data_IF_447092406431
#
_entry.id   IF_447092406431
#
_cell.length_a   1.000
_cell.length_b   1.000
_cell.length_c   1.000
_cell.angle_alpha   90.00
_cell.angle_beta   90.00
_cell.angle_gamma   90.00
#
_symmetry.space_group_name_H-M   'P 1'
#
loop_
_entity.id
_entity.type
_entity.pdbx_description
1 polymer ?
#
# COMPACT_ATOMS: atom_id res chain seq x y z
N UNK A 1 -35.57 -36.96 -14.60
CA UNK A 1 -33.99 -36.51 -14.02
C UNK A 1 -33.81 -35.01 -15.04
N UNK A 2 -34.04 -34.00 -14.35
CA UNK A 2 -34.41 -32.61 -14.58
C UNK A 2 -33.20 -32.11 -14.78
N UNK A 3 -32.35 -32.09 -16.01
CA UNK A 3 -31.70 -30.74 -16.46
C UNK A 3 -31.73 -29.11 -16.59
N UNK A 4 -31.07 -28.76 -15.36
CA UNK A 4 -31.01 -27.32 -14.84
C UNK A 4 -29.92 -26.84 -15.67
N UNK A 5 -30.70 -25.76 -16.57
CA UNK A 5 -29.48 -25.53 -17.41
C UNK A 5 -29.46 -23.82 -17.15
N UNK A 6 -28.52 -23.52 -17.13
CA UNK A 6 -28.01 -21.74 -17.02
C UNK A 6 -28.80 -20.79 -16.32
N UNK A 7 -27.99 -20.01 -15.55
CA UNK A 7 -28.43 -18.59 -15.00
C UNK A 7 -26.97 -17.91 -14.55
N UNK A 8 -26.67 -16.66 -14.60
CA UNK A 8 -26.21 -15.60 -14.90
C UNK A 8 -25.07 -15.50 -14.54
N UNK A 9 -24.30 -15.22 -15.77
CA UNK A 9 -23.12 -14.06 -16.00
C UNK A 9 -23.55 -13.07 -15.43
N UNK A 10 -22.82 -12.42 -13.94
CA UNK A 10 -22.85 -11.45 -13.72
C UNK A 10 -21.66 -11.06 -12.50
N UNK A 11 -20.81 -10.16 -13.26
CA UNK A 11 -20.34 -8.87 -12.43
C UNK A 11 -19.04 -9.79 -11.71
N UNK A 12 -18.48 -10.27 -11.63
CA UNK A 12 -16.89 -10.53 -10.58
C UNK A 12 -16.35 -9.51 -10.75
N UNK A 13 -16.60 -7.92 -10.34
CA UNK A 13 -15.51 -7.03 -10.50
C UNK A 13 -15.12 -6.42 -8.94
N UNK A 14 -15.30 -7.05 -8.44
CA UNK A 14 -15.22 -6.40 -6.83
C UNK A 14 -14.79 -7.37 -5.31
N UNK A 15 -14.33 -8.46 -5.30
CA UNK A 15 -13.83 -8.71 -4.26
C UNK A 15 -12.71 -8.64 -3.73
N UNK A 16 -11.28 -8.35 -4.79
CA UNK A 16 -10.45 -8.16 -4.27
C UNK A 16 -9.24 -7.19 -3.09
N UNK A 17 -10.47 -5.97 -3.42
CA UNK A 17 -10.11 -4.76 -2.77
C UNK A 17 -10.24 -4.88 -1.29
N UNK A 18 -11.84 -5.69 -0.84
CA UNK A 18 -12.17 -5.90 0.07
C UNK A 18 -11.81 -6.75 0.99
N UNK A 19 -11.14 -7.53 0.00
CA UNK A 19 -10.31 -9.17 0.89
C UNK A 19 -9.04 -8.63 1.88
N UNK A 20 -8.47 -7.26 0.78
CA UNK A 20 -6.98 -6.98 1.22
C UNK A 20 -6.84 -6.17 2.81
N UNK A 21 -8.34 -5.23 2.65
CA UNK A 21 -8.30 -4.12 3.83
C UNK A 21 -8.71 -5.33 4.79
N UNK A 22 -9.46 -6.17 5.01
CA UNK A 22 -10.09 -7.05 5.84
C UNK A 22 -8.69 -8.20 6.52
N UNK A 23 -7.97 -8.64 5.65
CA UNK A 23 -6.49 -9.35 6.06
C UNK A 23 -5.89 -8.14 6.40
N UNK A 24 -5.37 -6.95 6.31
CA UNK A 24 -4.94 -6.44 6.68
C UNK A 24 -5.45 -6.38 8.53
N UNK A 25 -7.00 -5.71 8.48
CA UNK A 25 -7.56 -5.50 9.80
C UNK A 25 -7.24 -6.72 9.98
N UNK A 26 -7.21 -8.16 10.10
CA UNK A 26 -6.86 -9.00 10.64
C UNK A 26 -5.66 -9.65 11.46
N UNK A 27 -5.01 -9.27 10.61
CA UNK A 27 -3.47 -8.49 11.05
C UNK A 27 -3.43 -8.26 12.18
N UNK A 28 -3.92 -6.49 12.23
CA UNK A 28 -3.81 -5.20 13.14
C UNK A 28 -4.10 -5.84 14.86
N UNK A 29 -5.27 -7.12 14.50
CA UNK A 29 -5.74 -7.73 16.48
C UNK A 29 -4.53 -8.50 16.74
N UNK A 30 -3.22 -9.14 15.27
CA UNK A 30 -2.73 -10.46 15.68
C UNK A 30 -0.71 -9.95 16.28
N UNK A 31 -0.60 -8.27 15.57
CA UNK A 31 0.76 -8.18 15.56
C UNK A 31 0.52 -6.33 15.35
N UNK A 32 0.85 -4.99 15.76
CA UNK A 32 0.87 -3.92 15.91
C UNK A 32 1.71 -3.92 15.46
N UNK A 33 3.11 -4.73 15.43
CA UNK A 33 4.42 -4.67 14.62
C UNK A 33 4.11 -4.82 13.22
N UNK A 34 3.17 -6.08 12.85
CA UNK A 34 3.10 -6.16 11.63
C UNK A 34 2.43 -5.05 10.84
N UNK A 35 1.52 -4.50 11.49
CA UNK A 35 0.84 -3.12 11.06
C UNK A 35 1.56 -1.97 10.49
N UNK A 36 2.57 -1.36 11.88
CA UNK A 36 3.76 -0.60 11.50
C UNK A 36 4.53 -1.14 9.96
N UNK A 37 4.82 -1.84 10.09
CA UNK A 37 5.59 -2.37 8.88
C UNK A 37 5.06 -2.50 7.91
N UNK A 38 4.16 -2.91 7.47
CA UNK A 38 3.39 -2.50 6.29
C UNK A 38 2.69 -1.11 5.94
N UNK A 39 2.42 0.07 6.97
CA UNK A 39 2.43 0.99 6.55
C UNK A 39 3.25 1.63 6.35
N UNK A 40 4.61 1.44 7.07
CA UNK A 40 6.16 2.00 6.53
C UNK A 40 6.37 1.89 4.99
N UNK A 41 6.52 0.66 4.73
CA UNK A 41 6.31 0.09 2.99
C UNK A 41 5.16 0.65 2.30
N UNK A 42 4.14 0.59 2.50
CA UNK A 42 3.54 1.90 1.68
C UNK A 42 3.59 2.98 1.69
N UNK A 43 4.05 4.10 2.89
CA UNK A 43 4.67 5.49 2.91
C UNK A 43 6.07 5.31 1.81
N UNK A 44 6.57 4.00 1.80
CA UNK A 44 7.87 4.40 0.97
C UNK A 44 7.61 4.00 -0.46
N UNK A 45 6.34 3.43 -1.13
CA UNK A 45 6.04 3.25 -2.24
C UNK A 45 5.88 4.73 -2.70
N UNK A 46 4.78 5.45 -1.42
CA UNK A 46 4.29 6.82 -2.16
C UNK A 46 5.06 7.42 -2.16
N UNK A 47 6.64 7.68 -1.24
CA UNK A 47 7.57 8.45 -1.57
C UNK A 47 8.24 8.01 -2.95
N UNK A 48 8.48 7.18 -3.16
CA UNK A 48 9.26 6.82 -4.39
C UNK A 48 8.68 7.57 -5.62
N UNK A 49 7.10 6.82 -5.78
CA UNK A 49 6.48 7.34 -6.68
C UNK A 49 6.21 8.92 -6.78
N UNK A 50 6.55 9.79 -5.88
CA UNK A 50 6.52 10.93 -5.54
C UNK A 50 7.51 11.76 -5.88
N UNK A 51 8.92 11.38 -5.56
CA UNK A 51 10.20 11.14 -5.70
C UNK A 51 10.47 11.11 -7.37
N UNK A 52 9.48 10.14 -8.48
CA UNK A 52 9.71 9.79 -9.66
C UNK A 52 8.95 10.79 -10.22
N UNK A 53 8.09 11.53 -10.02
CA UNK A 53 6.78 12.32 -10.07
C UNK A 53 7.77 13.80 -10.15
N UNK A 54 8.25 14.10 -9.25
CA UNK A 54 8.87 15.18 -9.03
C UNK A 54 10.20 15.18 -10.09
N UNK A 55 11.02 14.12 -10.76
CA UNK A 55 12.09 13.94 -11.51
C UNK A 55 11.18 14.42 -12.61
N UNK A 56 10.12 13.54 -13.19
CA UNK A 56 10.13 13.70 -14.38
C UNK A 56 9.68 15.63 -14.73
N UNK A 57 9.21 16.03 -13.70
CA UNK A 57 9.02 17.54 -13.54
C UNK A 57 10.28 18.53 -13.61
N UNK A 58 11.57 17.51 -13.35
CA UNK A 58 12.52 18.57 -14.05
C UNK A 58 13.05 18.45 -15.25
N UNK A 59 12.60 18.62 -16.44
CA UNK A 59 12.99 17.85 -17.76
C UNK A 59 14.10 17.74 -17.82
N UNK A 60 14.04 16.44 -18.70
CA UNK A 60 15.17 15.51 -19.07
C UNK A 60 15.89 16.06 -19.99
N UNK A 61 16.79 16.94 -19.54
CA UNK A 61 18.11 17.36 -20.57
C UNK A 61 18.36 16.68 -21.00
N UNK A 62 18.07 17.09 -22.35
CA UNK A 62 18.58 16.12 -23.40
C UNK A 62 19.98 15.75 -23.91
N UNK A 63 21.00 17.18 -22.85
CA UNK A 63 22.31 16.69 -23.04
C UNK A 63 22.98 16.01 -22.08
N UNK A 64 22.20 15.93 -21.43
CA UNK A 64 23.05 14.41 -20.50
C UNK A 64 22.06 13.03 -20.37
N UNK A 65 21.69 12.91 -21.29
CA UNK A 65 20.33 11.68 -21.62
C UNK A 65 20.89 10.34 -20.86
N UNK A 66 20.38 10.76 -19.67
CA UNK A 66 20.18 9.03 -18.79
C UNK A 66 20.44 7.73 -19.37
N UNK A 67 21.44 6.99 -19.52
CA UNK A 67 21.92 5.77 -20.09
C UNK A 67 21.14 4.94 -19.11
N UNK A 68 20.71 3.46 -19.43
CA UNK A 68 19.75 2.43 -18.96
C UNK A 68 20.54 2.11 -17.99
N UNK A 69 22.00 2.44 -17.17
CA UNK A 69 22.62 2.27 -16.31
C UNK A 69 22.62 3.30 -15.23
N UNK A 70 22.40 4.81 -15.85
CA UNK A 70 21.83 6.18 -14.40
C UNK A 70 20.21 5.41 -14.38
N UNK A 71 19.65 5.22 -15.15
CA UNK A 71 18.09 5.17 -14.92
C UNK A 71 17.99 4.30 -13.74
N UNK A 72 18.72 2.80 -13.91
CA UNK A 72 18.64 2.03 -12.92
C UNK A 72 19.16 2.19 -11.79
N UNK A 73 20.63 2.72 -11.38
CA UNK A 73 20.90 3.36 -10.15
C UNK A 73 20.32 4.87 -9.32
N UNK A 74 19.51 5.35 -10.39
CA UNK A 74 18.81 6.29 -10.21
C UNK A 74 17.27 5.90 -9.14
N UNK A 75 16.96 4.44 -9.61
CA UNK A 75 15.67 4.02 -9.26
C UNK A 75 16.32 3.35 -7.63
N UNK A 76 17.40 2.78 -8.17
CA UNK A 76 18.18 2.00 -6.91
C UNK A 76 17.80 3.06 -5.40
N UNK A 77 18.66 4.32 -5.92
CA UNK A 77 19.08 5.37 -4.68
C UNK A 77 17.31 6.06 -4.84
N UNK A 78 16.31 6.20 -5.21
CA UNK A 78 15.39 6.52 -4.84
C UNK A 78 14.29 5.86 -4.39
N UNK A 79 14.65 4.52 -4.07
CA UNK A 79 13.63 3.31 -3.81
C UNK A 79 14.72 3.24 -1.93
N UNK A 80 16.29 3.67 -1.65
CA UNK A 80 16.63 3.62 -0.74
C UNK A 80 16.39 4.79 -0.05
N UNK A 81 16.25 5.98 -0.38
CA UNK A 81 15.93 7.25 -0.29
C UNK A 81 14.63 7.47 0.43
N UNK A 82 13.53 6.76 -0.57
CA UNK A 82 11.74 6.47 0.13
C UNK A 82 11.98 5.20 1.57
N UNK A 83 12.84 4.35 1.27
CA UNK A 83 12.55 3.27 2.48
C UNK A 83 12.98 4.45 4.02
N UNK A 84 14.65 4.91 3.78
CA UNK A 84 15.06 5.64 4.34
C UNK A 84 13.91 6.72 5.25
N UNK A 85 13.25 7.40 4.58
CA UNK A 85 12.85 8.43 4.97
C UNK A 85 11.26 8.24 5.63
N UNK A 86 10.96 6.91 5.13
CA UNK A 86 9.49 6.03 5.59
C UNK A 86 10.37 5.88 7.09
N UNK A 87 11.18 4.67 6.94
CA UNK A 87 11.31 4.07 8.65
C UNK A 87 11.72 6.01 9.28
N UNK A 88 12.00 6.80 8.88
CA UNK A 88 12.38 7.80 10.27
C UNK A 88 11.28 8.55 10.83
N UNK A 89 10.37 8.31 9.71
CA UNK A 89 8.31 8.67 9.87
C UNK A 89 7.79 9.75 8.68
N UNK A 90 9.04 9.95 7.72
CA UNK A 90 8.41 10.47 6.36
C UNK A 90 7.69 11.23 6.46
N UNK A 91 6.40 11.36 5.64
CA UNK A 91 5.76 12.42 5.69
C UNK A 91 4.25 12.13 6.46
N UNK A 92 4.66 11.02 7.65
CA UNK A 92 3.61 10.78 8.81
C UNK A 92 2.14 9.79 7.79
N UNK A 93 2.24 9.02 6.67
CA UNK A 93 1.00 8.69 6.41
C UNK A 93 1.14 7.58 6.80
N UNK A 94 1.96 6.95 7.11
CA UNK A 94 2.39 5.35 7.72
C UNK A 94 1.62 5.57 9.38
N UNK A 95 2.07 6.34 9.93
CA UNK A 95 0.97 6.98 11.24
C UNK A 95 -0.13 7.11 10.83
N UNK A 96 -1.11 7.70 10.04
CA UNK A 96 -2.17 8.14 9.96
C UNK A 96 -2.97 6.74 9.13
N UNK A 97 -2.42 6.10 8.39
CA UNK A 97 -3.01 4.50 8.50
C UNK A 97 -3.08 3.69 9.73
N UNK A 98 -1.65 3.75 10.42
CA UNK A 98 -2.08 2.49 11.45
C UNK A 98 -3.28 3.34 12.21
N UNK A 99 -3.09 4.70 12.68
CA UNK A 99 -4.57 4.90 13.41
C UNK A 99 -5.65 4.57 13.15
N UNK A 100 -6.02 4.83 11.14
CA UNK A 100 -7.18 3.87 10.79
C UNK A 100 -7.63 2.75 10.83
N UNK A 101 -6.26 1.76 10.64
CA UNK A 101 -6.86 0.35 10.79
C UNK A 101 -6.66 -0.33 11.93
N UNK A 102 -5.89 0.22 13.47
CA UNK A 102 -6.03 0.54 14.60
C UNK A 102 -7.58 0.48 15.16
N UNK A 103 -8.23 1.62 14.25
CA UNK A 103 -9.34 2.28 15.03
C UNK A 103 -10.59 1.69 14.70
N UNK A 104 -10.78 0.92 13.27
CA UNK A 104 -11.30 0.17 12.64
C UNK A 104 -11.47 -1.16 12.64
N UNK A 105 -10.21 -1.75 13.56
CA UNK A 105 -10.05 -2.99 14.10
C UNK A 105 -11.30 -2.65 15.33
N UNK A 106 -10.56 -2.06 16.65
CA UNK A 106 -11.15 -2.02 17.96
C UNK A 106 -12.98 -1.67 17.49
N UNK A 107 -13.11 -0.88 16.64
CA UNK A 107 -15.00 -1.14 16.25
C UNK A 107 -15.49 -2.19 15.85
N UNK A 108 -14.95 -3.23 15.53
CA UNK A 108 -15.20 -4.61 15.34
C UNK A 108 -15.30 -5.87 16.42
N UNK A 109 -14.27 -5.49 17.29
CA UNK A 109 -14.08 -5.89 18.65
C UNK A 109 -15.29 -6.39 19.75
N UNK A 110 -15.67 -5.08 19.67
CA UNK A 110 -16.73 -4.50 20.55
C UNK A 110 -17.98 -5.27 20.36
N UNK A 111 -17.89 -5.46 18.94
CA UNK A 111 -19.70 -6.28 18.85
C UNK A 111 -19.58 -7.85 19.04
N UNK A 112 -18.50 -8.55 19.18
CA UNK A 112 -18.07 -9.98 19.43
C UNK A 112 -18.42 -10.34 21.36
N UNK A 113 -18.02 -8.84 21.52
CA UNK A 113 -18.32 -10.14 23.07
C UNK A 113 -19.41 -9.85 24.29
N UNK A 114 -20.55 -9.71 23.61
CA UNK A 114 -21.93 -10.30 23.97
C UNK A 114 -22.61 -10.70 23.00
N UNK A 115 -22.33 -12.40 23.72
CA UNK A 115 -23.05 -13.82 23.77
C UNK A 115 -22.45 -14.51 24.09
#
# INVERSE_FOLDING_TARGET
MEINSLSGAGIAGAPQQNQALKSAGRAADKDPAAVRKVTQEFEAMFLGMMLKSMRDTVGKDKMTGGGRGEETFQSLLDQEYAATAAKSGGVGLARSLEQELTRGNQAGKVIKHEN
#
